data_IF_672558412791
#
_entry.id   IF_672558412791
#
_cell.length_a   1.000
_cell.length_b   1.000
_cell.length_c   1.000
_cell.angle_alpha   90.00
_cell.angle_beta   90.00
_cell.angle_gamma   90.00
#
_symmetry.space_group_name_H-M   'P 1'
#
loop_
_entity.id
_entity.type
_entity.pdbx_description
1 polymer ?
#
# COMPACT_ATOMS: atom_id res chain seq x y z
N UNK A 1 0.12 -4.79 -23.87
CA UNK A 1 1.08 -3.93 -23.38
C UNK A 1 1.65 -3.68 -22.51
N UNK A 2 3.44 -3.82 -22.06
CA UNK A 2 3.39 -3.27 -20.68
C UNK A 2 4.51 -2.40 -21.01
N UNK A 3 4.82 -1.08 -19.69
CA UNK A 3 5.65 0.16 -19.69
C UNK A 3 6.38 -0.24 -18.37
N UNK A 4 7.59 0.06 -18.65
CA UNK A 4 8.38 0.22 -17.22
C UNK A 4 8.65 1.84 -17.17
N UNK A 5 9.14 1.89 -15.86
CA UNK A 5 9.05 3.62 -15.38
C UNK A 5 9.75 3.47 -14.34
N UNK A 6 10.58 4.52 -13.64
CA UNK A 6 10.72 5.06 -12.69
C UNK A 6 10.67 6.20 -12.02
N UNK A 7 9.80 5.90 -10.65
CA UNK A 7 9.79 7.63 -9.91
C UNK A 7 10.54 7.19 -8.66
N UNK A 8 11.20 8.85 -8.39
CA UNK A 8 12.23 8.69 -7.18
C UNK A 8 13.23 7.27 -6.74
N UNK A 9 13.54 7.31 -8.12
CA UNK A 9 14.72 5.74 -8.13
C UNK A 9 13.77 4.31 -8.16
N UNK A 10 12.37 4.02 -7.76
CA UNK A 10 11.95 3.17 -7.78
C UNK A 10 11.11 2.24 -9.06
N UNK A 11 11.06 1.03 -9.34
CA UNK A 11 10.69 0.84 -10.57
C UNK A 11 9.28 0.43 -10.16
N UNK A 12 8.62 0.62 -11.55
CA UNK A 12 7.13 0.43 -11.93
C UNK A 12 6.66 0.14 -13.17
N UNK A 13 5.38 -0.66 -13.16
CA UNK A 13 5.29 -1.23 -14.27
C UNK A 13 3.68 -1.12 -14.75
N UNK A 14 3.47 -0.83 -15.09
CA UNK A 14 2.26 -0.38 -15.85
C UNK A 14 1.66 -1.26 -17.51
N UNK A 15 0.92 -2.61 -16.94
CA UNK A 15 0.44 -3.42 -17.97
C UNK A 15 -1.15 -2.57 -18.03
N UNK A 16 -1.42 -2.91 -19.46
CA UNK A 16 -2.92 -2.96 -19.82
C UNK A 16 -3.06 -4.16 -19.90
N UNK A 17 -3.71 -4.68 -18.75
CA UNK A 17 -4.56 -5.54 -18.45
C UNK A 17 -6.16 -5.63 -18.74
N UNK A 18 -6.63 -4.26 -19.32
CA UNK A 18 -8.17 -4.68 -19.51
C UNK A 18 -9.05 -3.34 -18.70
N UNK A 19 -10.55 -4.41 -18.51
CA UNK A 19 -11.00 -3.48 -18.16
C UNK A 19 -11.71 -4.22 -17.12
N UNK A 20 -11.29 -5.24 -16.62
CA UNK A 20 -11.76 -6.36 -16.03
C UNK A 20 -11.75 -5.94 -13.83
N UNK A 21 -10.55 -5.27 -13.81
CA UNK A 21 -9.88 -4.65 -12.57
C UNK A 21 -10.04 -3.00 -12.70
N UNK A 22 -10.49 -2.67 -11.58
CA UNK A 22 -10.12 -1.18 -11.68
C UNK A 22 -9.63 -0.90 -9.64
N UNK A 23 -8.33 0.18 -10.29
CA UNK A 23 -7.32 0.51 -9.21
C UNK A 23 -8.94 1.19 -8.67
N UNK A 24 -8.61 1.28 -7.34
CA UNK A 24 -9.23 1.75 -6.03
C UNK A 24 -8.23 1.73 -4.69
N UNK A 25 -8.72 2.48 -3.80
CA UNK A 25 -8.22 3.30 -2.50
C UNK A 25 -7.53 2.54 -1.39
N UNK A 26 -8.12 1.16 -1.87
CA UNK A 26 -7.63 -0.31 -0.87
C UNK A 26 -5.98 -0.40 -1.34
N UNK A 27 -5.38 -0.02 -2.81
CA UNK A 27 -3.49 0.33 -2.83
C UNK A 27 -3.45 1.78 -2.91
N UNK A 28 -2.77 2.44 -2.03
CA UNK A 28 -1.81 3.87 -2.21
C UNK A 28 -0.87 4.14 -2.65
N UNK A 29 -0.45 5.01 -3.08
CA UNK A 29 1.38 5.58 -2.81
C UNK A 29 1.41 6.49 -1.83
N UNK A 30 1.95 6.19 -0.95
CA UNK A 30 2.11 6.98 0.19
C UNK A 30 3.57 7.88 -0.40
N UNK A 31 3.28 9.11 -0.60
CA UNK A 31 4.20 10.05 -0.78
C UNK A 31 4.72 10.83 0.09
N UNK A 32 6.03 10.82 0.67
CA UNK A 32 7.01 11.63 1.68
C UNK A 32 7.53 13.09 0.99
N UNK A 33 6.99 13.70 1.05
CA UNK A 33 7.43 15.42 0.66
C UNK A 33 8.42 15.82 1.46
N UNK A 34 9.27 16.70 0.75
CA UNK A 34 10.46 17.32 2.06
C UNK A 34 10.18 19.24 2.76
N UNK A 35 9.12 19.57 1.68
CA UNK A 35 8.84 20.69 1.82
C UNK A 35 7.34 20.75 1.45
N UNK A 36 6.59 21.93 2.16
CA UNK A 36 5.48 22.19 1.80
C UNK A 36 4.95 22.76 0.31
N UNK A 37 6.13 23.63 -0.48
CA UNK A 37 6.24 23.74 -1.74
C UNK A 37 6.19 22.93 -2.50
N UNK A 38 7.43 21.60 -2.40
CA UNK A 38 6.91 20.23 -3.02
C UNK A 38 5.63 19.37 -2.70
N UNK A 39 5.11 19.36 -1.84
CA UNK A 39 3.66 18.95 -1.40
C UNK A 39 2.48 19.66 -2.63
N UNK A 40 2.34 20.45 -2.42
CA UNK A 40 1.62 21.52 -3.12
C UNK A 40 1.62 21.68 -4.47
N UNK A 41 2.75 21.34 -4.84
CA UNK A 41 3.05 20.87 -6.65
C UNK A 41 2.59 19.78 -6.88
N UNK A 42 2.91 18.90 -6.12
CA UNK A 42 2.93 17.07 -6.44
C UNK A 42 1.05 16.71 -6.52
N UNK A 43 0.76 17.79 -5.15
CA UNK A 43 -0.83 17.94 -4.78
C UNK A 43 -1.95 18.23 -6.17
N UNK A 44 -1.66 19.73 -6.38
CA UNK A 44 -1.89 20.51 -7.96
C UNK A 44 -2.09 19.57 -8.93
N UNK A 45 -0.68 18.61 -9.60
CA UNK A 45 -0.66 18.33 -10.51
C UNK A 45 -1.77 16.64 -10.59
N UNK A 46 -2.08 15.73 -9.11
CA UNK A 46 -2.39 14.50 -9.09
C UNK A 46 -4.00 15.43 -8.74
N UNK A 47 -4.48 16.34 -8.27
CA UNK A 47 -5.59 16.40 -7.76
C UNK A 47 -6.27 16.62 -9.40
N UNK A 48 -5.63 17.61 -10.53
CA UNK A 48 -5.99 17.67 -12.03
C UNK A 48 -6.68 17.04 -12.89
N UNK A 49 -8.10 16.76 -12.61
CA UNK A 49 -8.75 15.72 -12.92
C UNK A 49 -9.43 14.44 -12.61
N UNK A 50 -8.73 14.77 -11.26
CA UNK A 50 -8.57 13.83 -10.15
C UNK A 50 -10.03 13.79 -9.43
N UNK A 51 -10.08 12.73 -7.90
CA UNK A 51 -10.71 13.19 -7.16
C UNK A 51 -10.09 13.68 -5.50
N UNK A 52 -10.62 14.40 -5.22
CA UNK A 52 -10.12 14.99 -3.78
C UNK A 52 -10.66 14.05 -2.48
N UNK A 53 -10.04 12.95 -1.91
CA UNK A 53 -10.41 12.76 -1.11
C UNK A 53 -10.62 13.17 0.08
N UNK A 54 -9.09 13.35 1.06
CA UNK A 54 -8.71 14.24 1.60
C UNK A 54 -7.70 15.73 1.24
N UNK A 55 -8.48 17.36 1.09
CA UNK A 55 -7.82 17.95 0.81
C UNK A 55 -6.36 18.45 1.48
N UNK A 56 -5.50 19.19 0.90
CA UNK A 56 -3.73 19.41 1.36
C UNK A 56 -4.14 20.46 2.67
N UNK A 57 -4.51 19.90 3.83
CA UNK A 57 -4.71 20.47 4.83
C UNK A 57 -3.71 19.83 5.86
N UNK A 58 -3.63 20.93 7.31
CA UNK A 58 -3.36 20.20 8.43
C UNK A 58 -4.59 19.11 8.87
N UNK A 59 -3.47 18.15 9.57
CA UNK A 59 -4.87 17.15 10.48
C UNK A 59 -3.63 16.50 11.75
N UNK A 60 -4.62 16.31 12.03
CA UNK A 60 -4.07 15.69 14.11
C UNK A 60 -2.66 15.03 13.43
N UNK A 61 -2.46 14.12 12.89
CA UNK A 61 -1.27 13.54 12.61
C UNK A 61 -0.79 13.45 11.43
N UNK A 62 -0.37 14.87 10.95
CA UNK A 62 0.45 15.49 10.16
C UNK A 62 0.14 16.90 9.98
N UNK A 63 1.32 17.49 9.85
CA UNK A 63 1.09 18.87 9.52
C UNK A 63 0.68 19.63 8.03
N UNK A 64 0.70 18.65 6.89
CA UNK A 64 0.04 18.92 5.77
C UNK A 64 0.44 17.99 5.18
N UNK A 65 -1.00 17.22 5.14
CA UNK A 65 -1.43 15.57 4.43
C UNK A 65 -2.35 16.27 3.53
N UNK A 66 -2.88 15.64 2.16
CA UNK A 66 -3.70 15.08 1.38
C UNK A 66 -3.58 13.75 0.78
N UNK A 67 -4.94 13.38 0.42
CA UNK A 67 -4.90 12.00 -0.16
C UNK A 67 -6.27 12.15 -1.41
N UNK A 68 -5.80 11.97 -2.52
CA UNK A 68 -6.21 12.40 -4.33
C UNK A 68 -6.23 10.71 -4.64
N UNK A 69 -7.24 10.35 -5.18
CA UNK A 69 -7.46 9.86 -6.58
C UNK A 69 -7.01 10.45 -7.86
N UNK A 70 -5.78 10.61 -8.52
CA UNK A 70 -5.44 10.91 -9.94
C UNK A 70 -6.74 10.59 -10.83
N UNK A 71 -6.74 11.07 -12.26
CA UNK A 71 -7.48 10.82 -13.40
C UNK A 71 -7.55 9.75 -13.55
N UNK A 72 -6.47 8.89 -13.25
CA UNK A 72 -6.16 7.22 -14.06
C UNK A 72 -6.51 6.50 -13.14
N UNK A 73 -7.24 6.83 -11.50
CA UNK A 73 -7.66 6.35 -10.82
C UNK A 73 -6.90 5.58 -9.83
N UNK A 74 -5.22 6.22 -9.91
CA UNK A 74 -4.26 5.35 -8.86
C UNK A 74 -4.82 6.29 -7.44
N UNK A 75 -4.39 5.54 -6.51
CA UNK A 75 -4.45 6.48 -5.28
C UNK A 75 -3.35 7.26 -4.52
N UNK A 76 -3.21 8.13 -4.54
CA UNK A 76 -2.09 9.06 -4.02
C UNK A 76 -2.45 9.73 -2.26
N UNK A 77 -1.38 9.60 -1.11
CA UNK A 77 -1.53 9.71 -0.04
C UNK A 77 -0.48 10.79 -0.26
N UNK A 78 -0.24 12.08 0.34
CA UNK A 78 0.99 13.23 0.31
C UNK A 78 1.02 13.21 1.97
N UNK A 79 2.19 13.33 2.29
CA UNK A 79 2.34 14.14 3.55
C UNK A 79 4.18 14.77 3.59
N UNK A 80 4.19 15.73 4.37
CA UNK A 80 5.22 16.77 5.00
C UNK A 80 5.79 15.76 5.75
N UNK A 81 7.31 15.02 5.54
CA UNK A 81 8.02 14.70 6.37
C UNK A 81 9.43 15.13 6.69
N UNK A 82 9.67 14.92 7.63
CA UNK A 82 11.16 15.67 7.78
C UNK A 82 12.15 14.45 7.74
N UNK A 83 11.75 13.11 7.40
CA UNK A 83 12.36 11.79 7.61
C UNK A 83 12.99 11.89 6.41
N UNK A 84 14.59 11.35 6.49
CA UNK A 84 15.34 11.76 4.88
C UNK A 84 15.51 9.98 4.95
N UNK A 85 13.85 9.28 4.93
CA UNK A 85 14.00 8.10 3.80
C UNK A 85 14.62 8.31 2.73
N UNK A 86 15.49 7.30 2.20
CA UNK A 86 15.82 7.13 0.81
C UNK A 86 14.72 7.14 -0.44
N UNK A 87 13.60 5.96 0.38
CA UNK A 87 12.56 6.05 -0.25
C UNK A 87 11.58 6.67 -0.06
N UNK A 88 11.47 7.36 -0.96
CA UNK A 88 10.28 8.57 -1.10
C UNK A 88 8.78 8.17 -1.50
N UNK A 89 8.25 7.09 -2.30
CA UNK A 89 7.12 6.91 -2.51
C UNK A 89 6.96 5.10 -2.07
N UNK A 90 6.27 4.98 -1.16
CA UNK A 90 5.90 3.83 0.09
C UNK A 90 4.73 2.81 -0.65
N UNK A 91 4.02 1.79 -0.84
CA UNK A 91 3.05 1.64 -0.95
C UNK A 91 2.58 1.58 0.28
N UNK A 92 0.98 1.49 0.34
CA UNK A 92 0.51 1.64 1.51
C UNK A 92 -1.20 0.90 1.72
N UNK A 93 -1.03 -0.45 2.22
CA UNK A 93 -2.47 -0.94 2.07
C UNK A 93 -3.47 -0.31 3.15
N UNK A 94 -4.62 -0.62 2.55
CA UNK A 94 -6.03 -0.03 3.62
C UNK A 94 -6.68 -1.33 3.69
N UNK A 95 -6.87 -1.98 4.96
CA UNK A 95 -7.42 -2.77 5.20
C UNK A 95 -8.71 -2.68 5.64
N UNK A 96 -10.21 -2.87 4.69
CA UNK A 96 -11.48 -2.38 4.96
C UNK A 96 -11.85 -3.74 5.65
N UNK A 97 -13.40 -3.43 5.71
CA UNK A 97 -14.32 -4.05 5.92
C UNK A 97 -14.39 -5.66 6.88
N UNK A 98 -14.52 -6.39 6.48
CA UNK A 98 -14.16 -7.79 7.30
C UNK A 98 -12.45 -8.09 7.63
N UNK A 99 -11.58 -6.89 7.00
CA UNK A 99 -10.21 -6.81 7.44
C UNK A 99 -9.92 -5.92 7.88
N UNK A 100 -10.56 -5.29 8.10
CA UNK A 100 -10.11 -3.86 9.52
C UNK A 100 -9.44 -4.68 10.68
N UNK A 101 -9.54 -5.34 10.98
CA UNK A 101 -8.99 -5.99 12.34
C UNK A 101 -7.46 -6.58 12.16
N UNK A 102 -7.38 -6.88 10.74
CA UNK A 102 -5.93 -7.87 10.10
C UNK A 102 -4.36 -6.77 10.05
N UNK A 103 -4.37 -6.09 10.06
CA UNK A 103 -3.41 -5.23 9.63
C UNK A 103 -2.17 -5.38 10.03
N UNK A 104 -2.07 -5.96 11.75
CA UNK A 104 -1.06 -6.35 12.75
C UNK A 104 -0.74 -7.27 12.30
N UNK A 105 -1.60 -8.64 12.27
CA UNK A 105 -1.45 -10.04 11.60
C UNK A 105 -0.99 -10.04 10.33
N UNK A 106 -1.47 -9.15 9.50
CA UNK A 106 -0.64 -9.02 7.62
C UNK A 106 0.39 -8.80 7.96
N UNK A 107 0.96 -7.72 8.83
CA UNK A 107 2.19 -7.17 8.99
C UNK A 107 3.84 -8.18 9.70
N UNK A 108 2.91 -8.90 10.50
CA UNK A 108 3.28 -10.05 10.98
C UNK A 108 3.95 -10.91 9.58
N UNK A 109 2.83 -11.39 9.53
CA UNK A 109 3.03 -12.22 8.17
C UNK A 109 3.68 -11.91 7.36
N UNK A 110 3.73 -10.83 6.40
CA UNK A 110 4.79 -10.66 5.69
C UNK A 110 5.82 -9.97 5.97
N UNK A 111 6.18 -10.13 7.42
CA UNK A 111 7.52 -9.63 8.28
C UNK A 111 8.45 -11.22 7.99
N UNK A 112 7.39 -12.45 8.23
CA UNK A 112 7.70 -13.79 8.51
C UNK A 112 8.38 -14.60 6.96
N UNK A 113 7.23 -13.75 5.65
CA UNK A 113 7.49 -14.36 4.81
C UNK A 113 8.69 -13.76 3.62
N UNK A 114 8.82 -12.75 3.80
CA UNK A 114 10.05 -12.02 3.51
C UNK A 114 11.39 -11.91 4.54
N UNK A 115 12.47 -12.68 3.49
CA UNK A 115 13.83 -11.98 4.56
C UNK A 115 13.84 -10.83 5.05
N UNK A 116 15.19 -10.07 5.82
CA UNK A 116 15.20 -9.06 6.05
C UNK A 116 14.78 -7.99 6.36
N UNK A 117 13.08 -7.97 6.92
CA UNK A 117 12.00 -7.53 7.31
C UNK A 117 12.30 -7.10 8.55
N UNK A 118 11.20 -5.90 9.12
CA UNK A 118 11.52 -5.27 10.37
C UNK A 118 10.25 -4.53 10.11
N UNK A 119 9.61 -4.54 11.31
CA UNK A 119 8.15 -3.02 11.64
C UNK A 119 9.12 -2.58 12.12
N UNK A 120 8.99 -1.33 11.68
CA UNK A 120 8.91 0.11 12.04
C UNK A 120 8.61 0.54 13.08
N UNK A 121 6.96 0.77 13.10
CA UNK A 121 6.51 1.77 13.35
C UNK A 121 4.86 0.94 13.74
N UNK A 122 4.25 0.99 15.00
CA UNK A 122 2.66 0.39 14.89
C UNK A 122 2.50 1.36 15.69
N UNK A 123 0.94 2.00 15.12
CA UNK A 123 0.49 2.93 15.92
C UNK A 123 -1.08 2.44 15.93
N UNK A 124 -1.38 1.72 17.25
CA UNK A 124 -2.67 1.68 17.14
C UNK A 124 -3.70 2.33 17.52
N UNK A 125 -5.35 2.36 17.19
CA UNK A 125 -6.38 3.11 17.19
C UNK A 125 -5.98 3.57 19.03
N UNK A 126 -6.74 4.81 19.51
CA UNK A 126 -7.58 5.08 20.18
C UNK A 126 -8.65 4.01 21.09
N UNK A 127 -8.70 3.64 22.51
CA UNK A 127 -9.72 2.83 23.06
C UNK A 127 -10.75 3.36 22.84
N UNK A 128 -11.19 5.33 22.69
CA UNK A 128 -12.57 5.18 22.36
C UNK A 128 -12.74 5.03 20.41
N UNK A 129 -11.96 4.27 20.29
CA UNK A 129 -12.74 4.09 19.04
C UNK A 129 -13.29 2.80 18.94
N UNK A 130 -13.69 1.96 19.83
CA UNK A 130 -14.01 0.80 20.45
C UNK A 130 -13.91 -0.46 19.29
N UNK A 131 -12.78 -0.20 18.91
CA UNK A 131 -12.57 -1.82 18.50
C UNK A 131 -11.73 -2.34 19.78
N UNK A 132 -11.16 -3.48 19.37
CA UNK A 132 -10.31 -4.21 19.78
C UNK A 132 -8.97 -3.95 20.56
N UNK A 133 -8.44 -4.14 21.40
CA UNK A 133 -7.23 -3.94 21.65
C UNK A 133 -6.38 -4.18 21.33
N UNK A 134 -5.11 -3.02 21.11
CA UNK A 134 -3.91 -3.33 19.89
C UNK A 134 -4.83 -3.39 18.47
N UNK A 135 -6.03 -3.30 17.84
CA UNK A 135 -6.08 -2.89 16.36
C UNK A 135 -5.04 -1.65 15.93
N UNK A 136 -4.42 -2.24 14.73
CA UNK A 136 -3.46 -1.02 14.36
C UNK A 136 -4.41 0.06 13.54
N UNK A 137 -4.45 1.12 13.48
CA UNK A 137 -4.79 2.09 12.94
C UNK A 137 -3.53 2.36 11.63
N UNK A 138 -2.37 2.33 12.19
CA UNK A 138 -1.38 2.65 10.79
C UNK A 138 0.03 1.34 11.73
N UNK A 139 0.68 1.29 10.49
CA UNK A 139 2.01 0.14 10.42
C UNK A 139 2.76 0.63 9.46
N UNK A 140 3.98 1.11 9.88
CA UNK A 140 5.03 0.96 8.94
C UNK A 140 6.28 -0.18 8.72
N UNK A 141 5.77 -0.59 8.10
CA UNK A 141 7.24 -1.99 8.07
C UNK A 141 8.12 -2.18 6.69
N UNK A 142 9.42 -2.89 7.24
CA UNK A 142 10.10 -2.87 5.42
C UNK A 142 10.10 -4.83 4.82
N UNK A 143 10.42 -4.63 4.02
CA UNK A 143 10.21 -6.13 3.36
C UNK A 143 11.79 -6.13 2.18
N UNK A 144 12.27 -6.95 2.64
CA UNK A 144 13.77 -6.95 2.07
C UNK A 144 13.87 -5.24 2.40
N UNK A 145 14.28 -4.34 1.23
CA UNK A 145 14.82 -3.11 1.03
C UNK A 145 13.73 -2.47 1.06
N UNK A 146 12.37 -2.50 0.92
CA UNK A 146 11.21 -1.55 0.44
C UNK A 146 10.47 -1.61 2.06
N UNK A 147 10.09 -0.27 2.40
CA UNK A 147 9.42 0.23 2.73
C UNK A 147 7.89 0.41 2.91
N UNK A 148 6.85 -0.14 3.16
CA UNK A 148 5.74 -0.52 3.05
C UNK A 148 4.73 0.12 4.05
N UNK A 149 3.41 0.95 4.23
CA UNK A 149 2.71 1.22 4.98
C UNK A 149 1.24 0.54 4.87
N UNK A 150 0.46 0.15 5.94
CA UNK A 150 -0.48 -0.44 6.23
C UNK A 150 -1.31 0.14 7.24
N UNK A 151 -2.91 0.22 6.81
CA UNK A 151 -3.42 1.09 7.61
C UNK A 151 -5.00 0.37 7.51
N UNK A 152 -5.64 0.04 8.54
CA UNK A 152 -6.92 0.01 8.99
C UNK A 152 -8.15 1.06 8.26
N UNK A 153 -8.89 0.98 7.65
CA UNK A 153 -10.46 1.73 7.29
C UNK A 153 -11.09 1.55 7.77
N UNK A 154 -11.96 1.88 9.12
CA UNK A 154 -13.46 1.70 9.30
C UNK A 154 -14.43 2.22 8.91
N UNK A 155 -15.68 1.02 9.07
CA UNK A 155 -16.74 2.03 8.14
C UNK A 155 -16.81 0.81 7.07
N UNK A 156 -17.90 1.24 6.22
CA UNK A 156 -18.43 0.63 5.12
C UNK A 156 -17.80 1.12 4.02
N UNK A 157 -17.02 0.13 3.65
CA UNK A 157 -16.58 0.40 1.76
C UNK A 157 -17.25 -0.41 0.76
N UNK A 158 -16.92 0.36 -0.35
CA UNK A 158 -17.66 0.01 -1.49
C UNK A 158 -16.39 -1.21 -2.21
N UNK A 159 -15.00 -1.12 -2.31
CA UNK A 159 -14.09 -1.54 -2.66
C UNK A 159 -12.86 -2.74 -1.59
N UNK A 160 -12.36 -3.56 -2.15
CA UNK A 160 -11.50 -4.35 -1.39
C UNK A 160 -9.81 -4.43 -1.91
N UNK A 161 -8.81 -5.42 -2.00
CA UNK A 161 -7.95 -5.80 -2.81
C UNK A 161 -8.20 -6.72 -3.92
N UNK A 162 -7.93 -6.07 -4.68
CA UNK A 162 -8.25 -6.55 -6.13
C UNK A 162 -6.85 -6.63 -7.22
N UNK A 163 -6.85 -7.40 -8.45
CA UNK A 163 -6.03 -7.98 -9.00
C UNK A 163 -5.52 -6.53 -10.21
N UNK A 164 -6.14 -5.18 -9.75
CA UNK A 164 -6.20 -4.03 -11.00
C UNK A 164 -4.58 -3.87 -10.19
N UNK A 165 -3.94 -3.97 -8.72
CA UNK A 165 -2.32 -3.44 -8.56
C UNK A 165 -2.22 -5.31 -7.99
N UNK A 166 -0.79 -5.33 -8.58
CA UNK A 166 0.31 -6.71 -7.70
C UNK A 166 1.62 -6.10 -7.18
N UNK A 167 2.56 -6.57 -6.21
CA UNK A 167 3.45 -6.42 -6.49
C UNK A 167 4.25 -7.93 -7.26
N UNK A 168 5.75 -7.22 -7.33
CA UNK A 168 6.72 -7.94 -8.26
C UNK A 168 7.84 -9.10 -7.21
N UNK A 169 7.26 -10.31 -7.08
CA UNK A 169 8.77 -10.58 -5.97
C UNK A 169 9.62 -11.35 -7.03
N UNK A 170 10.81 -10.60 -7.12
CA UNK A 170 12.22 -10.84 -8.02
C UNK A 170 12.85 -12.08 -7.65
N UNK A 171 12.72 -13.48 -8.24
CA UNK A 171 13.90 -14.37 -7.48
C UNK A 171 14.93 -14.85 -8.08
N UNK A 172 15.71 -15.57 -7.45
CA UNK A 172 16.81 -15.91 -7.89
C UNK A 172 17.20 -16.81 -8.66
N UNK A 173 16.19 -17.98 -8.24
CA UNK A 173 16.47 -19.33 -8.72
C UNK A 173 15.04 -19.88 -8.57
N UNK A 174 14.63 -20.79 -8.79
CA UNK A 174 13.35 -21.88 -8.80
C UNK A 174 12.72 -22.23 -7.52
N UNK A 175 13.78 -22.82 -6.53
CA UNK A 175 13.57 -22.94 -5.13
C UNK A 175 13.15 -21.42 -4.54
N UNK A 176 13.65 -20.01 -4.74
CA UNK A 176 12.67 -19.29 -4.45
C UNK A 176 11.73 -18.71 -4.79
N UNK A 177 11.51 -18.73 -6.14
CA UNK A 177 10.00 -19.13 -6.46
C UNK A 177 8.54 -19.82 -6.09
N UNK A 178 9.32 -21.16 -5.48
CA UNK A 178 8.76 -22.42 -5.24
C UNK A 178 8.28 -21.79 -3.49
N UNK A 179 9.01 -21.50 -2.41
CA UNK A 179 8.76 -20.91 -1.65
C UNK A 179 8.10 -19.65 -1.51
N UNK A 180 7.98 -18.28 -2.12
CA UNK A 180 7.08 -17.35 -1.96
C UNK A 180 5.81 -18.04 -2.83
N UNK A 181 5.91 -18.38 -3.84
CA UNK A 181 4.51 -18.96 -4.13
C UNK A 181 4.41 -19.90 -3.30
N UNK A 182 4.39 -21.07 -2.27
CA UNK A 182 3.69 -22.03 -1.27
C UNK A 182 3.49 -20.68 -0.55
N UNK A 183 4.43 -19.95 0.18
CA UNK A 183 4.43 -19.41 1.57
C UNK A 183 2.92 -18.26 1.21
N UNK A 184 2.53 -17.19 0.05
CA UNK A 184 1.98 -16.95 -0.21
C UNK A 184 0.61 -17.29 -0.54
N UNK A 185 0.41 -18.40 -1.29
CA UNK A 185 -0.67 -19.06 -1.41
C UNK A 185 -1.34 -19.91 -0.08
N UNK A 186 -0.78 -20.21 0.82
CA UNK A 186 -1.11 -20.77 1.86
C UNK A 186 -2.38 -20.29 2.53
N UNK A 187 -2.82 -20.83 3.38
CA UNK A 187 -3.74 -20.47 4.45
C UNK A 187 -4.85 -19.80 3.82
N UNK A 188 -5.58 -20.00 2.76
CA UNK A 188 -6.63 -19.32 1.94
C UNK A 188 -5.90 -18.29 0.97
N UNK A 189 -4.97 -18.28 0.71
CA UNK A 189 -3.86 -17.67 -0.81
C UNK A 189 -4.74 -18.29 -1.78
N UNK A 190 -4.68 -18.03 -3.35
CA UNK A 190 -4.80 -18.52 -4.66
C UNK A 190 -4.16 -18.32 -5.08
N UNK A 191 -3.94 -19.50 -6.08
CA UNK A 191 -3.22 -19.48 -7.52
C UNK A 191 -3.60 -18.88 -8.77
N UNK A 192 -3.42 -18.24 -9.57
CA UNK A 192 -3.19 -17.47 -10.92
C UNK A 192 -2.78 -18.23 -12.04
N UNK A 193 -2.46 -17.52 -12.95
CA UNK A 193 -2.24 -17.58 -14.45
C UNK A 193 -0.90 -17.07 -14.31
N UNK A 194 0.21 -17.72 -15.11
CA UNK A 194 1.45 -16.83 -15.54
C UNK A 194 2.30 -16.15 -14.22
N UNK A 195 2.10 -16.88 -13.28
CA UNK A 195 3.05 -16.86 -11.93
C UNK A 195 2.46 -15.39 -11.01
N UNK A 196 0.69 -15.31 -11.59
CA UNK A 196 -0.04 -14.53 -10.48
C UNK A 196 -0.40 -15.65 -9.23
N UNK A 197 -0.53 -14.46 -8.24
CA UNK A 197 -1.09 -15.68 -7.07
C UNK A 197 -2.02 -14.08 -6.10
N UNK A 198 -2.68 -14.43 -5.60
CA UNK A 198 -3.70 -13.55 -4.41
C UNK A 198 -3.03 -14.19 -3.11
N UNK A 199 -2.28 -13.80 -2.24
CA UNK A 199 -2.51 -14.02 -0.62
C UNK A 199 -4.03 -14.14 0.06
N UNK A 200 -3.68 -14.88 1.22
CA UNK A 200 -4.81 -15.31 2.05
C UNK A 200 -5.37 -13.63 2.53
N UNK A 201 -5.29 -12.32 2.28
CA UNK A 201 -5.62 -10.97 3.01
C UNK A 201 -6.44 -10.77 1.24
N UNK A 202 -5.76 -11.61 0.24
CA UNK A 202 -6.59 -10.58 -1.27
C UNK A 202 -5.28 -9.84 -2.22
N UNK A 203 -4.04 -9.42 -1.51
CA UNK A 203 -3.25 -8.71 -1.93
C UNK A 203 -2.68 -9.71 -3.27
N UNK A 204 -2.21 -9.24 -4.21
CA UNK A 204 -2.07 -9.44 -5.76
C UNK A 204 -0.87 -9.58 -5.54
N UNK A 205 -0.06 -10.56 -6.16
CA UNK A 205 1.29 -10.90 -6.19
C UNK A 205 1.71 -11.47 -7.36
#
# INVERSE_FOLDING_TARGET
>A
MTVAFKLEGQNFTALNGGPHFKLNQSISFFVYCESDKKIEKIYNKLAEGGQIIFPLDKYDWSPRYAWVVDKFGLSWQLDVDKINNQQKILPAFLFVNDKVLKVKEAVNYYSAVFPDSKIIMEWPYDKSAGLPDETLLFAQFKLADHLFNAMSGTGEHIFDFNEAFSFVVNCNDQKEVDYYWNKLTSDGGNESQCGWLKDKYGLSW
#
